data_IF_372266040887
#
_entry.id   IF_372266040887
#
_cell.length_a   1.000
_cell.length_b   1.000
_cell.length_c   1.000
_cell.angle_alpha   90.00
_cell.angle_beta   90.00
_cell.angle_gamma   90.00
#
_symmetry.space_group_name_H-M   'P 1'
#
loop_
_entity.id
_entity.type
_entity.pdbx_description
1 polymer ?
#
# COMPACT_ATOMS: atom_id res chain seq x y z
N UNK A 1 -1.39 -25.31 -10.20
CA UNK A 1 -1.13 -24.11 -10.10
C UNK A 1 -1.76 -23.36 -10.36
N UNK A 2 -2.72 -22.56 -9.17
CA UNK A 2 -3.29 -21.62 -8.65
C UNK A 2 -2.38 -20.30 -9.17
N UNK A 3 -3.34 -19.59 -10.00
CA UNK A 3 -2.46 -18.32 -10.48
C UNK A 3 -2.59 -17.52 -9.59
N UNK A 4 -1.39 -17.00 -8.70
CA UNK A 4 -1.09 -16.19 -7.29
C UNK A 4 -1.60 -14.87 -7.58
N UNK A 5 -2.96 -14.91 -7.03
CA UNK A 5 -3.33 -13.04 -7.39
C UNK A 5 -2.58 -12.30 -6.03
N UNK A 6 -2.48 -11.39 -6.05
CA UNK A 6 -1.61 -10.14 -5.40
C UNK A 6 -2.75 -8.63 -4.46
N UNK A 7 -3.37 -8.70 -3.48
CA UNK A 7 -3.36 -7.61 -2.98
C UNK A 7 -2.44 -6.29 -2.92
N UNK A 8 -2.43 -5.88 -3.26
CA UNK A 8 -1.17 -4.65 -3.57
C UNK A 8 -2.21 -2.92 -2.97
N UNK A 9 -0.89 -2.26 -3.27
CA UNK A 9 -1.53 -0.82 -2.47
C UNK A 9 -0.82 0.19 -3.29
N UNK A 10 -1.28 1.58 -3.74
CA UNK A 10 -0.49 2.48 -4.12
C UNK A 10 -0.82 3.49 -3.71
N UNK A 11 -0.30 4.85 -3.31
CA UNK A 11 -0.86 5.72 -2.45
C UNK A 11 -0.35 7.01 -3.55
N UNK A 12 -1.11 7.99 -3.61
CA UNK A 12 -0.99 9.03 -4.19
C UNK A 12 -1.24 10.18 -3.52
N UNK A 13 0.44 10.70 -2.99
CA UNK A 13 0.51 11.28 -1.82
C UNK A 13 -0.10 12.82 -2.68
N UNK A 14 -0.20 13.85 -1.56
CA UNK A 14 -0.83 15.21 -1.85
C UNK A 14 -0.41 15.92 -2.43
N UNK A 15 0.76 16.04 -3.52
CA UNK A 15 1.23 16.63 -4.13
C UNK A 15 1.30 16.07 -5.44
N UNK A 16 0.75 14.54 -5.89
CA UNK A 16 0.68 13.94 -6.68
C UNK A 16 -1.00 14.12 -7.30
N UNK A 17 -1.62 14.29 -6.03
CA UNK A 17 -3.36 14.41 -6.52
C UNK A 17 -3.23 15.22 -7.82
N UNK A 18 -2.48 16.09 -7.99
CA UNK A 18 -3.17 16.96 -9.78
C UNK A 18 -3.31 15.39 -11.09
N UNK A 19 -2.70 14.60 -10.74
CA UNK A 19 -2.69 13.51 -11.61
C UNK A 19 -3.84 11.93 -11.23
N UNK A 20 -4.07 12.01 -9.90
CA UNK A 20 -4.79 10.79 -9.74
C UNK A 20 -6.08 10.62 -10.57
N UNK A 21 -6.60 11.20 -11.70
CA UNK A 21 -7.80 10.45 -12.58
C UNK A 21 -6.60 9.59 -13.41
N UNK A 22 -5.99 10.33 -14.27
CA UNK A 22 -5.03 9.54 -15.03
C UNK A 22 -4.40 8.12 -14.74
N UNK A 23 -4.12 8.88 -13.72
CA UNK A 23 -3.07 7.31 -12.80
C UNK A 23 -4.20 6.39 -12.16
N UNK A 24 -5.37 6.39 -11.42
CA UNK A 24 -6.17 5.39 -11.56
C UNK A 24 -6.79 4.98 -12.43
N UNK A 25 -7.37 5.65 -13.76
CA UNK A 25 -7.76 4.97 -15.48
C UNK A 25 -6.52 4.14 -15.41
N UNK A 26 -5.42 4.39 -15.66
CA UNK A 26 -4.09 3.28 -15.72
C UNK A 26 -4.07 2.26 -15.33
N UNK A 27 -4.02 2.09 -13.52
CA UNK A 27 -3.99 1.55 -12.92
C UNK A 27 -5.13 0.19 -12.89
N UNK A 28 -6.36 0.89 -13.62
CA UNK A 28 -7.44 0.30 -13.65
C UNK A 28 -7.00 -0.87 -15.50
N UNK A 29 -6.53 -0.45 -16.25
CA UNK A 29 -5.80 -1.08 -17.39
C UNK A 29 -5.00 -2.83 -17.10
N UNK A 30 -3.99 -2.30 -15.53
CA UNK A 30 -3.54 -3.18 -15.66
C UNK A 30 -3.52 -4.03 -14.54
N UNK A 31 -4.60 -3.52 -13.38
CA UNK A 31 -5.09 -4.18 -12.63
C UNK A 31 -6.90 -4.28 -11.89
N UNK A 32 -7.16 -4.99 -10.93
CA UNK A 32 -8.25 -5.30 -10.40
C UNK A 32 -8.35 -4.01 -9.70
N UNK A 33 -8.66 -2.72 -9.93
CA UNK A 33 -9.10 -2.01 -8.49
C UNK A 33 -9.97 -2.47 -7.27
N UNK A 34 -10.18 -2.79 -6.14
CA UNK A 34 -10.72 -3.05 -5.45
C UNK A 34 -11.31 -1.87 -4.85
N UNK A 35 -11.01 -1.06 -4.59
CA UNK A 35 -11.16 -0.04 -3.49
C UNK A 35 -10.55 1.53 -3.68
N UNK A 36 -10.76 2.91 -3.50
CA UNK A 36 -10.14 3.90 -3.98
C UNK A 36 -10.87 4.93 -2.25
N UNK A 37 -9.42 4.85 -1.68
CA UNK A 37 -9.81 5.67 -0.27
C UNK A 37 -9.02 7.35 -0.59
N UNK A 38 -10.16 8.62 0.05
CA UNK A 38 -9.34 9.78 0.31
C UNK A 38 -9.06 9.51 1.99
N UNK A 39 -7.73 9.37 2.26
CA UNK A 39 -7.10 9.41 3.61
C UNK A 39 -6.83 11.06 3.77
N UNK A 40 -6.89 11.01 5.22
CA UNK A 40 -5.70 12.72 5.60
C UNK A 40 -5.42 11.97 6.80
N UNK A 41 -4.06 12.58 7.41
CA UNK A 41 -3.24 12.50 8.47
C UNK A 41 -2.99 13.90 9.08
N UNK A 42 -3.77 14.81 10.32
CA UNK A 42 -3.48 15.88 11.08
C UNK A 42 -2.12 16.37 10.31
N UNK A 43 -1.65 17.28 10.10
CA UNK A 43 -0.39 17.88 9.70
C UNK A 43 0.32 18.24 11.07
N UNK A 44 -0.24 18.10 12.06
CA UNK A 44 1.01 17.78 13.31
C UNK A 44 1.22 16.59 13.67
N UNK A 45 0.70 15.61 12.99
CA UNK A 45 1.12 13.98 12.83
C UNK A 45 1.61 13.37 12.07
N UNK A 46 1.74 14.47 10.55
CA UNK A 46 1.60 14.02 9.31
C UNK A 46 3.31 13.04 9.54
N UNK A 47 4.35 14.14 9.78
CA UNK A 47 6.21 13.29 10.12
C UNK A 47 5.68 12.16 11.05
N UNK A 48 5.13 12.19 11.87
CA UNK A 48 5.19 10.67 13.18
C UNK A 48 4.57 9.96 11.91
N UNK A 49 3.24 9.56 11.85
CA UNK A 49 3.14 9.29 10.54
C UNK A 49 3.56 8.17 9.42
N UNK A 50 3.91 9.35 8.70
CA UNK A 50 5.47 8.90 7.75
C UNK A 50 6.55 8.01 8.21
N UNK A 51 6.87 8.34 9.31
CA UNK A 51 7.96 7.66 9.95
C UNK A 51 7.98 6.10 9.72
N UNK A 52 6.85 5.97 11.11
CA UNK A 52 5.85 4.31 11.44
C UNK A 52 5.57 3.66 9.83
N UNK A 53 5.18 4.79 8.72
CA UNK A 53 5.12 3.73 7.63
C UNK A 53 6.43 3.57 6.85
N UNK A 54 6.65 3.73 6.76
CA UNK A 54 8.35 3.65 6.80
C UNK A 54 9.30 2.80 7.47
N UNK A 55 8.79 2.46 8.54
CA UNK A 55 9.76 2.09 9.63
C UNK A 55 10.89 2.63 10.01
N UNK A 56 11.32 4.10 9.40
CA UNK A 56 12.52 4.46 10.11
C UNK A 56 11.93 5.76 10.76
N UNK A 57 12.75 6.19 11.82
CA UNK A 57 12.76 7.55 12.68
C UNK A 57 13.27 8.69 11.76
N UNK A 58 12.30 9.02 10.42
CA UNK A 58 12.05 10.09 10.08
C UNK A 58 12.48 11.45 10.96
N UNK A 59 13.88 12.38 10.38
CA UNK A 59 13.52 13.58 11.27
C UNK A 59 12.61 14.75 11.15
N UNK A 60 11.80 15.20 12.23
CA UNK A 60 10.70 15.65 11.57
C UNK A 60 10.98 17.16 10.71
N UNK A 61 10.23 17.66 9.65
CA UNK A 61 10.88 18.46 8.58
C UNK A 61 11.84 17.47 7.15
N UNK A 62 11.59 16.04 7.52
CA UNK A 62 12.99 15.39 6.38
C UNK A 62 11.63 15.99 4.68
N UNK A 63 12.78 15.88 4.20
CA UNK A 63 12.94 16.35 2.70
C UNK A 63 11.83 15.88 1.65
N UNK A 64 11.03 14.06 2.45
CA UNK A 64 10.22 13.24 2.34
C UNK A 64 8.88 14.15 2.56
N UNK A 65 8.57 14.54 3.54
CA UNK A 65 7.58 15.71 4.29
C UNK A 65 7.35 17.05 3.42
N UNK A 66 7.84 17.63 3.18
CA UNK A 66 8.17 18.71 2.12
C UNK A 66 7.62 18.19 0.62
N UNK A 67 8.66 17.21 0.48
CA UNK A 67 7.97 15.87 -1.19
C UNK A 67 6.26 15.90 -1.21
N UNK A 68 5.88 15.03 -0.20
CA UNK A 68 4.59 14.30 -0.20
C UNK A 68 3.60 15.50 -0.02
N UNK A 69 3.78 16.23 0.66
CA UNK A 69 2.39 17.23 1.16
C UNK A 69 2.22 16.48 2.41
N UNK A 70 1.10 17.62 3.36
CA UNK A 70 0.46 16.74 4.52
C UNK A 70 -0.86 17.01 4.06
N UNK A 71 -1.47 17.51 3.10
CA UNK A 71 -3.06 17.50 2.90
C UNK A 71 -3.57 16.18 2.63
N UNK A 72 -4.81 15.75 2.06
CA UNK A 72 -5.04 14.51 1.68
C UNK A 72 -4.94 13.83 0.64
N UNK A 73 -4.10 12.75 0.76
CA UNK A 73 -3.51 11.48 -0.09
C UNK A 73 -4.55 10.72 -0.29
N UNK A 74 -4.52 9.76 -1.35
CA UNK A 74 -5.38 8.88 -2.29
C UNK A 74 -4.49 7.21 -1.93
N UNK A 75 -5.69 6.55 -1.39
CA UNK A 75 -4.87 4.83 -1.45
C UNK A 75 -5.68 4.53 -2.20
N UNK A 76 -5.16 3.55 -3.19
CA UNK A 76 -5.71 2.14 -4.23
C UNK A 76 -5.32 1.05 -3.99
N UNK A 77 -6.07 0.18 -3.88
CA UNK A 77 -5.96 -0.84 -2.88
C UNK A 77 -6.48 -1.49 -4.22
N UNK A 78 -5.63 -2.57 -4.99
CA UNK A 78 -5.92 -2.86 -6.28
C UNK A 78 -5.05 -4.73 -6.18
N UNK A 79 -6.14 -5.07 -7.16
CA UNK A 79 -5.38 -7.06 -6.86
C UNK A 79 -5.01 -6.97 -8.61
N UNK A 80 -3.34 -7.75 -8.65
CA UNK A 80 -2.90 -8.02 -9.38
C UNK A 80 -3.27 -9.12 -9.65
N UNK A 81 -3.77 -9.78 -10.84
CA UNK A 81 -4.65 -11.14 -11.21
C UNK A 81 -3.52 -11.98 -11.76
N UNK A 82 -2.19 -11.46 -12.12
CA UNK A 82 -0.87 -12.31 -13.16
C UNK A 82 0.25 -11.50 -12.49
N UNK A 83 0.43 -11.60 -11.31
CA UNK A 83 1.92 -10.87 -11.17
C UNK A 83 2.96 -11.53 -11.40
N UNK A 84 4.17 -11.33 -11.94
CA UNK A 84 5.02 -11.74 -12.41
C UNK A 84 6.36 -11.02 -11.11
N UNK A 85 7.20 -12.23 -10.84
CA UNK A 85 8.17 -11.99 -9.92
C UNK A 85 9.22 -12.11 -10.55
N UNK A 86 10.01 -11.22 -10.14
CA UNK A 86 11.42 -11.45 -9.85
C UNK A 86 12.47 -12.38 -8.75
N UNK A 87 13.79 -12.41 -9.03
CA UNK A 87 14.33 -13.56 -7.93
C UNK A 87 14.63 -12.63 -6.71
N UNK A 88 14.15 -11.52 -6.05
CA UNK A 88 14.15 -10.72 -5.22
C UNK A 88 13.03 -10.71 -4.66
N UNK A 89 11.92 -11.41 -5.19
CA UNK A 89 10.26 -11.50 -4.81
C UNK A 89 9.77 -10.71 -5.10
N UNK A 90 10.07 -9.60 -6.07
CA UNK A 90 9.46 -8.44 -6.08
C UNK A 90 8.54 -8.53 -7.02
N UNK A 91 7.20 -8.26 -7.10
CA UNK A 91 6.29 -7.43 -8.34
C UNK A 91 6.76 -7.24 -9.19
N UNK A 92 6.88 -7.38 -10.29
CA UNK A 92 7.50 -6.67 -11.20
C UNK A 92 6.41 -6.01 -12.37
N UNK A 93 5.09 -6.09 -12.19
CA UNK A 93 4.12 -5.08 -12.71
C UNK A 93 3.97 -4.09 -12.18
N UNK A 94 4.03 -4.58 -10.46
CA UNK A 94 3.71 -3.38 -9.67
C UNK A 94 4.89 -1.82 -9.53
N UNK A 95 6.34 -2.76 -9.79
CA UNK A 95 7.11 -1.94 -10.08
C UNK A 95 7.39 -1.36 -11.13
N UNK A 96 7.07 -2.01 -12.55
CA UNK A 96 7.08 -1.06 -13.20
C UNK A 96 5.58 0.32 -13.60
N UNK A 97 4.74 -0.09 -13.17
CA UNK A 97 3.49 0.58 -13.22
C UNK A 97 3.97 2.20 -11.89
N UNK A 98 4.71 1.72 -10.84
CA UNK A 98 4.76 2.77 -9.97
C UNK A 98 5.81 3.53 -10.63
N UNK A 99 6.83 3.11 -11.00
CA UNK A 99 7.94 4.16 -11.61
C UNK A 99 7.37 4.98 -13.55
N UNK A 100 6.68 4.18 -13.96
CA UNK A 100 6.24 4.77 -14.93
C UNK A 100 4.90 6.22 -14.27
N UNK A 101 4.56 5.84 -13.40
CA UNK A 101 4.12 7.07 -12.68
C UNK A 101 5.29 8.17 -12.23
N UNK A 102 6.18 7.90 -11.61
CA UNK A 102 7.21 8.92 -11.10
C UNK A 102 7.40 9.35 -12.20
N UNK A 103 7.35 9.10 -13.64
CA UNK A 103 7.97 8.99 -14.92
C UNK A 103 6.70 10.24 -15.12
N UNK A 104 6.07 10.42 -14.89
CA UNK A 104 4.72 10.92 -15.19
C UNK A 104 4.72 12.55 -14.51
N UNK A 105 5.08 12.00 -13.01
CA UNK A 105 5.56 13.35 -12.03
C UNK A 105 6.92 14.04 -12.25
N UNK A 106 7.82 13.67 -13.52
CA UNK A 106 8.80 14.35 -13.68
C UNK A 106 10.37 13.84 -13.04
N UNK A 107 9.79 12.28 -12.74
CA UNK A 107 10.95 11.32 -12.11
C UNK A 107 10.68 12.16 -10.04
N UNK A 108 9.90 12.45 -9.53
CA UNK A 108 9.17 12.88 -8.55
C UNK A 108 8.39 11.52 -7.67
N UNK A 109 9.12 11.42 -6.45
CA UNK A 109 8.27 10.50 -5.96
C UNK A 109 7.07 10.36 -5.23
N UNK A 110 5.92 11.20 -5.78
CA UNK A 110 4.84 11.69 -5.62
C UNK A 110 3.79 10.63 -4.99
N UNK A 111 4.35 9.00 -5.58
CA UNK A 111 3.67 8.15 -5.37
C UNK A 111 4.45 6.69 -4.78
N UNK A 112 3.67 5.97 -4.16
CA UNK A 112 4.18 4.85 -3.45
C UNK A 112 3.33 3.51 -4.22
N UNK A 113 4.14 2.41 -4.26
CA UNK A 113 3.40 1.30 -4.50
C UNK A 113 4.19 0.29 -3.72
N UNK A 114 3.92 -0.72 -3.47
CA UNK A 114 4.56 -1.71 -2.90
C UNK A 114 5.14 -2.62 -3.83
N UNK A 115 6.02 -3.23 -3.26
CA UNK A 115 7.10 -4.06 -4.18
C UNK A 115 7.05 -4.99 -4.09
N UNK A 116 6.63 -5.55 -3.08
CA UNK A 116 6.44 -7.19 -2.83
C UNK A 116 5.12 -7.78 -2.02
N UNK A 117 4.88 -8.98 -2.16
CA UNK A 117 3.75 -9.63 -1.07
C UNK A 117 3.65 -8.89 -0.23
N UNK A 118 5.15 -8.69 0.88
CA UNK A 118 5.08 -8.44 2.13
C UNK A 118 4.74 -7.31 2.71
N UNK A 119 5.40 -6.14 1.51
CA UNK A 119 4.95 -4.40 1.85
C UNK A 119 3.74 -4.09 1.83
N UNK A 120 3.47 -5.03 0.88
CA UNK A 120 1.90 -5.08 0.59
C UNK A 120 0.95 -4.65 1.74
N UNK A 121 1.43 -5.97 2.10
CA UNK A 121 0.49 -6.55 3.68
C UNK A 121 0.45 -5.42 4.87
N UNK A 122 1.98 -4.96 4.69
CA UNK A 122 2.28 -4.41 6.04
C UNK A 122 1.58 -3.13 5.48
N UNK A 123 2.00 -2.47 4.23
CA UNK A 123 1.17 -1.56 3.51
C UNK A 123 -0.41 -1.00 4.23
N UNK A 124 -1.15 -2.28 3.61
CA UNK A 124 -2.60 -2.07 3.46
C UNK A 124 -2.66 -1.85 5.42
N UNK A 125 -2.13 -3.42 5.72
CA UNK A 125 -2.13 -3.24 7.69
C UNK A 125 -2.16 -1.49 8.28
N UNK A 126 -1.15 -1.11 7.81
CA UNK A 126 -0.86 0.39 8.38
C UNK A 126 -1.74 1.52 7.69
N UNK A 127 -2.10 1.49 7.11
CA UNK A 127 -3.11 2.17 6.97
C UNK A 127 -4.68 2.56 6.88
N UNK A 128 -5.07 1.04 6.55
CA UNK A 128 -6.37 0.46 7.12
C UNK A 128 -6.99 -0.61 8.35
N UNK A 129 -5.64 -1.12 8.89
CA UNK A 129 -5.88 -2.07 10.96
C UNK A 129 -6.67 -3.24 10.03
N UNK A 130 -6.24 -4.03 8.78
CA UNK A 130 -7.03 -5.04 8.75
C UNK A 130 -5.90 -5.61 7.71
N UNK A 131 -5.70 -7.19 7.75
CA UNK A 131 -4.79 -7.95 6.71
C UNK A 131 -5.50 -7.98 5.23
N UNK A 132 -5.07 -8.10 4.41
CA UNK A 132 -5.07 -7.97 2.92
C UNK A 132 -6.71 -9.52 2.76
N UNK A 133 -6.37 -10.52 3.78
CA UNK A 133 -7.39 -11.48 3.20
C UNK A 133 -9.18 -10.64 3.89
N UNK A 134 -9.04 -10.15 5.10
CA UNK A 134 -9.74 -9.38 5.73
C UNK A 134 -10.22 -8.27 4.44
N UNK A 135 -9.43 -7.57 4.34
CA UNK A 135 -9.91 -6.52 2.97
C UNK A 135 -10.37 -7.54 2.18
N UNK A 136 -9.88 -8.45 1.38
CA UNK A 136 -10.97 -8.86 0.52
C UNK A 136 -12.17 -9.36 0.67
N UNK A 137 -11.91 -9.85 2.04
CA UNK A 137 -13.42 -10.34 2.49
C UNK A 137 -14.49 -9.31 2.47
N UNK A 138 -13.83 -7.96 3.10
CA UNK A 138 -14.84 -6.95 3.41
C UNK A 138 -15.41 -5.95 2.00
N UNK A 139 -14.44 -6.22 0.67
CA UNK A 139 -14.24 -5.50 -0.43
C UNK A 139 -14.27 -5.93 -1.48
N UNK A 140 -15.26 -7.59 -1.49
CA UNK A 140 -15.09 -8.25 -2.59
C UNK A 140 -15.59 -7.79 -4.17
N UNK A 141 -16.57 -6.97 -4.20
CA UNK A 141 -16.36 -6.50 -5.60
C UNK A 141 -15.60 -5.31 -5.85
N UNK A 142 -15.18 -5.58 -7.38
CA UNK A 142 -14.69 -4.42 -8.40
C UNK A 142 -14.64 -2.83 -7.43
N UNK A 143 -13.71 -1.82 -7.77
CA UNK A 143 -14.06 -0.36 -7.75
C UNK A 143 -15.21 -0.10 -8.53
N UNK A 144 -16.10 0.75 -7.91
CA UNK A 144 -17.75 1.17 -8.74
C UNK A 144 -17.39 2.88 -9.25
N UNK A 145 -15.45 3.47 -8.92
CA UNK A 145 -15.56 4.89 -9.50
C UNK A 145 -15.61 5.68 -8.38
N UNK A 146 -16.10 5.20 -7.53
CA UNK A 146 -16.28 5.85 -5.70
C UNK A 146 -14.72 6.41 -4.79
N UNK A 147 -14.78 7.39 -5.14
CA UNK A 147 -13.44 7.22 -3.85
C UNK A 147 -14.14 7.88 -2.70
N UNK A 148 -13.60 7.02 -1.92
CA UNK A 148 -14.74 7.01 -0.10
C UNK A 148 -13.83 7.67 0.47
N UNK A 149 -13.57 8.72 1.62
CA UNK A 149 -13.28 9.10 2.81
C UNK A 149 -13.19 8.25 4.13
N UNK A 150 -12.02 7.74 4.11
CA UNK A 150 -11.61 7.04 5.21
C UNK A 150 -10.12 8.03 6.11
N UNK A 151 -11.23 7.45 7.37
CA UNK A 151 -10.42 7.96 8.31
C UNK A 151 -8.95 7.04 9.10
N UNK A 152 -7.98 7.28 9.05
CA UNK A 152 -6.71 6.52 9.25
C UNK A 152 -7.40 5.97 11.26
N UNK A 153 -6.93 4.67 10.75
CA UNK A 153 -6.62 3.83 12.26
C UNK A 153 -5.56 4.63 13.60
N UNK A 154 -5.78 4.22 14.61
CA UNK A 154 -4.88 4.83 15.39
C UNK A 154 -3.30 4.31 15.28
N UNK A 155 -2.40 4.92 15.27
CA UNK A 155 -1.00 4.37 15.01
C UNK A 155 -0.72 3.39 15.55
N UNK A 156 -0.08 2.19 14.57
CA UNK A 156 0.63 1.27 14.75
C UNK A 156 1.59 1.50 16.13
N UNK A 157 2.59 2.50 15.97
CA UNK A 157 3.42 3.13 17.25
C UNK A 157 2.30 3.22 18.78
N UNK A 158 1.20 3.34 18.66
CA UNK A 158 -0.01 3.44 19.97
C UNK A 158 -0.74 2.64 20.69
N UNK A 159 -0.70 1.20 19.80
CA UNK A 159 -1.11 0.75 19.92
C UNK A 159 0.06 -1.00 20.19
N UNK A 160 0.02 -1.17 21.16
CA UNK A 160 1.26 -2.65 21.65
C UNK A 160 0.76 -4.36 20.61
N UNK A 161 -0.70 -3.73 20.67
CA UNK A 161 -1.44 -5.62 20.41
C UNK A 161 -1.39 -5.52 18.63
N UNK A 162 -1.11 -3.99 18.02
CA UNK A 162 -1.01 -4.06 16.48
C UNK A 162 0.02 -4.32 16.24
N UNK A 163 1.28 -4.63 17.14
CA UNK A 163 2.58 -4.51 15.99
C UNK A 163 2.54 -6.33 16.50
N UNK A 164 1.72 -6.90 17.52
CA UNK A 164 2.11 -8.04 18.14
C UNK A 164 1.20 -9.63 17.32
N UNK A 165 -0.06 -8.70 17.27
CA UNK A 165 -1.30 -9.11 15.94
C UNK A 165 -0.11 -9.33 14.53
N UNK A 166 0.37 -8.18 14.03
CA UNK A 166 0.84 -8.34 12.56
C UNK A 166 2.01 -9.33 12.82
N UNK A 167 3.00 -9.24 13.62
CA UNK A 167 4.14 -10.03 13.55
C UNK A 167 3.45 -11.58 14.23
N UNK A 168 2.66 -11.90 14.67
CA UNK A 168 1.98 -12.94 14.71
C UNK A 168 1.13 -13.55 13.30
N UNK A 169 0.80 -12.97 12.75
CA UNK A 169 0.47 -12.76 11.30
C UNK A 169 0.99 -13.24 10.16
N UNK A 170 2.25 -12.48 10.15
CA UNK A 170 3.59 -12.10 9.33
C UNK A 170 4.32 -13.59 9.89
N UNK A 171 4.48 -14.16 11.25
CA UNK A 171 4.97 -15.14 11.14
C UNK A 171 4.28 -16.75 10.49
N UNK A 172 2.59 -16.48 10.86
CA UNK A 172 1.67 -17.63 10.37
C UNK A 172 1.77 -17.25 8.65
N UNK A 173 2.14 -16.22 7.74
CA UNK A 173 2.41 -16.38 6.23
C UNK A 173 3.92 -17.40 6.04
N UNK A 174 4.83 -16.71 6.77
CA UNK A 174 6.07 -17.78 6.88
C UNK A 174 6.17 -19.31 7.08
N UNK A 175 5.25 -19.60 8.20
CA UNK A 175 4.81 -21.32 8.22
C UNK A 175 3.98 -21.53 7.35
N UNK A 176 3.56 -21.11 6.53
CA UNK A 176 2.33 -21.32 5.80
C UNK A 176 3.82 -21.55 4.87
N UNK A 177 3.82 -20.81 3.90
CA UNK A 177 4.75 -20.93 2.82
C UNK A 177 6.13 -22.16 2.93
N UNK A 178 6.16 -22.02 4.16
CA UNK A 178 7.30 -23.10 4.59
C UNK A 178 6.65 -24.43 3.94
N UNK A 179 5.88 -24.73 4.98
CA UNK A 179 5.04 -25.99 5.00
C UNK A 179 4.35 -26.60 3.61
N UNK A 180 4.42 -25.27 2.19
CA UNK A 180 3.76 -25.59 1.02
C UNK A 180 5.04 -25.91 0.29
N UNK A 181 6.54 -25.70 0.73
CA UNK A 181 7.13 -26.32 -0.06
C UNK A 181 7.93 -27.33 0.57
N UNK A 182 7.44 -28.18 1.28
CA UNK A 182 8.10 -29.79 1.80
C UNK A 182 9.60 -29.26 2.57
N UNK A 183 9.73 -28.01 3.08
CA UNK A 183 11.44 -27.99 3.95
C UNK A 183 10.77 -28.63 5.43
N UNK A 184 10.44 -29.82 5.44
CA UNK A 184 10.40 -30.80 6.40
C UNK A 184 10.46 -31.81 6.15
#
# INVERSE_FOLDING_TARGET
MTDKQETCVFIIWEKGRYLSVPILRDISTEFEIKKVFEMYWPKQEFAVRLADFYGKNLPRGCHKEKKCGCGKFLIAVVRDKHPRYNDAGNNLNMLQAKYRYRDWFGGNNFIHGSDNKKEGAENIYKLLGISPEEFNLRYPQSWDGKIENYTAPARVSDNPAYSSGFWQWLNSLGRQLAKNLNLW
#
